data_IF_248695264685
#
_entry.id   IF_248695264685
#
_cell.length_a   1.000
_cell.length_b   1.000
_cell.length_c   1.000
_cell.angle_alpha   90.00
_cell.angle_beta   90.00
_cell.angle_gamma   90.00
#
_symmetry.space_group_name_H-M   'P 1'
#
loop_
_entity.id
_entity.type
_entity.pdbx_description
1 polymer ?
#
# COMPACT_ATOMS: atom_id res chain seq x y z
N UNK A 1 -7.05 11.42 2.51
CA UNK A 1 -8.12 10.76 1.51
C UNK A 1 -8.18 9.00 1.74
N UNK A 2 -9.33 8.59 2.16
CA UNK A 2 -9.91 6.91 1.61
C UNK A 2 -9.43 6.30 0.21
N UNK A 3 -8.79 5.49 0.39
CA UNK A 3 -8.45 4.63 -1.24
C UNK A 3 -9.83 3.23 -1.41
N UNK A 4 -10.60 3.48 -2.15
CA UNK A 4 -11.52 1.52 -1.97
C UNK A 4 -10.17 0.55 -2.35
N UNK A 5 -10.62 -0.24 -1.49
CA UNK A 5 -9.51 -1.39 -1.45
C UNK A 5 -9.03 -2.37 -2.70
N UNK A 6 -10.20 -2.30 -3.84
CA UNK A 6 -10.04 -2.61 -4.60
C UNK A 6 -8.82 -1.88 -5.63
N UNK A 7 -9.08 -0.27 -5.69
CA UNK A 7 -8.20 0.47 -6.01
C UNK A 7 -7.00 0.27 -5.65
N UNK A 8 -6.71 0.39 -4.25
CA UNK A 8 -5.52 0.58 -3.91
C UNK A 8 -4.63 -0.99 -4.26
N UNK A 9 -5.49 -2.07 -4.58
CA UNK A 9 -4.81 -3.57 -4.78
C UNK A 9 -4.17 -2.96 -6.02
N UNK A 10 -5.26 -2.92 -6.71
CA UNK A 10 -4.50 -2.51 -8.19
C UNK A 10 -3.17 -1.47 -8.15
N UNK A 11 -3.59 -0.49 -8.04
CA UNK A 11 -2.18 0.88 -7.72
C UNK A 11 -0.80 -0.10 -6.99
N UNK A 12 -0.91 -0.87 -6.36
CA UNK A 12 0.25 -1.45 -5.48
C UNK A 12 0.76 -2.88 -6.56
N UNK A 13 -0.29 -3.42 -7.57
CA UNK A 13 0.00 -4.68 -8.33
C UNK A 13 1.18 -4.15 -9.53
N UNK A 14 0.65 -2.84 -9.65
CA UNK A 14 1.10 -2.46 -10.93
C UNK A 14 1.91 -1.32 -10.44
N UNK A 15 2.27 -1.31 -9.27
CA UNK A 15 3.44 -0.08 -8.56
C UNK A 15 5.05 -0.21 -9.96
N UNK A 16 4.64 -1.47 -10.23
CA UNK A 16 6.44 -1.59 -10.74
C UNK A 16 6.41 -0.86 -12.24
N UNK A 17 5.15 -0.99 -13.08
CA UNK A 17 4.63 -0.47 -14.01
C UNK A 17 4.99 0.88 -14.45
N UNK A 18 4.00 1.27 -12.86
CA UNK A 18 4.10 2.85 -12.97
C UNK A 18 5.31 3.99 -12.57
N UNK A 19 6.37 2.83 -11.74
CA UNK A 19 7.35 3.42 -12.00
C UNK A 19 7.90 3.25 -12.98
N UNK A 20 8.15 2.30 -13.63
CA UNK A 20 8.74 2.50 -15.22
C UNK A 20 8.71 3.74 -16.04
N UNK A 21 6.67 3.83 -16.31
CA UNK A 21 6.02 5.26 -16.67
C UNK A 21 6.60 5.87 -15.99
N UNK A 22 7.13 6.42 -14.90
CA UNK A 22 7.44 7.66 -14.17
C UNK A 22 8.90 7.82 -14.25
N UNK A 23 10.22 6.77 -14.72
CA UNK A 23 11.05 7.00 -14.91
C UNK A 23 11.33 7.43 -16.00
N UNK A 24 10.52 6.90 -17.35
CA UNK A 24 10.94 7.07 -18.81
C UNK A 24 10.02 8.54 -18.95
N UNK A 25 8.88 8.67 -18.67
CA UNK A 25 8.09 9.90 -19.74
C UNK A 25 7.12 11.17 -17.87
N UNK A 26 8.02 10.52 -16.68
CA UNK A 26 7.76 11.27 -16.09
C UNK A 26 6.11 11.88 -15.08
N UNK A 27 5.42 10.77 -15.56
CA UNK A 27 4.49 10.31 -15.34
C UNK A 27 4.18 9.97 -13.89
N UNK A 28 4.33 10.82 -12.80
CA UNK A 28 3.79 10.53 -11.38
C UNK A 28 2.60 10.56 -11.31
N UNK A 29 1.58 10.87 -11.90
CA UNK A 29 0.11 10.66 -11.82
C UNK A 29 -0.87 10.01 -12.87
N UNK A 30 -1.79 9.30 -12.08
CA UNK A 30 -2.78 8.70 -13.06
C UNK A 30 -4.10 9.18 -12.12
N UNK A 31 -5.27 9.22 -13.24
CA UNK A 31 -6.50 9.37 -12.61
C UNK A 31 -7.00 7.88 -12.59
N UNK A 32 -7.90 7.59 -11.48
CA UNK A 32 -8.48 6.59 -11.18
C UNK A 32 -10.30 7.00 -12.15
N UNK A 33 -10.57 5.41 -11.58
CA UNK A 33 -12.02 5.21 -12.15
C UNK A 33 -12.83 5.89 -11.42
N UNK A 34 -12.72 6.80 -10.45
CA UNK A 34 -13.58 7.47 -9.37
C UNK A 34 -13.16 9.28 -10.05
N UNK A 35 -12.33 9.43 -10.90
CA UNK A 35 -12.07 10.48 -11.34
C UNK A 35 -10.90 11.28 -10.35
N UNK A 36 -10.70 10.96 -9.16
CA UNK A 36 -9.73 11.27 -8.53
C UNK A 36 -8.12 10.87 -8.86
N UNK A 37 -7.15 11.96 -8.97
CA UNK A 37 -5.62 11.88 -8.99
C UNK A 37 -4.87 11.15 -8.20
N UNK A 38 -4.09 10.26 -8.12
CA UNK A 38 -3.44 9.27 -7.40
C UNK A 38 -1.84 9.49 -7.92
N UNK A 39 -1.03 10.46 -6.94
CA UNK A 39 0.26 9.87 -6.99
C UNK A 39 1.47 9.10 -6.38
N UNK A 40 2.46 8.39 -7.19
CA UNK A 40 3.01 6.89 -6.77
C UNK A 40 3.84 7.57 -6.20
N UNK A 41 4.10 8.60 -5.95
CA UNK A 41 4.81 9.33 -4.41
C UNK A 41 4.33 8.82 -3.04
N UNK A 42 3.00 9.36 -3.50
CA UNK A 42 1.97 9.44 -2.03
C UNK A 42 1.80 7.91 -1.62
N UNK A 43 1.69 7.16 -2.73
CA UNK A 43 1.09 5.69 -2.73
C UNK A 43 2.50 4.61 -2.15
N UNK A 44 3.70 5.30 -2.28
CA UNK A 44 5.13 4.44 -1.78
C UNK A 44 4.87 4.99 -0.85
N UNK A 45 4.95 6.21 -0.35
CA UNK A 45 5.00 6.39 1.11
C UNK A 45 3.70 5.98 1.88
N UNK A 46 2.83 6.06 1.97
CA UNK A 46 1.59 5.44 2.45
C UNK A 46 2.03 3.92 2.76
N UNK A 47 2.42 3.35 1.79
CA UNK A 47 2.88 1.90 1.98
C UNK A 47 4.20 1.91 3.63
N UNK A 48 4.97 2.74 3.05
CA UNK A 48 6.48 2.98 3.59
C UNK A 48 5.34 3.19 5.43
N UNK A 49 4.87 4.36 5.20
CA UNK A 49 4.42 4.65 6.44
C UNK A 49 3.94 3.13 7.57
N UNK A 50 2.64 2.75 6.72
CA UNK A 50 2.10 2.19 7.75
C UNK A 50 3.12 0.21 7.58
N UNK A 51 4.13 -0.20 7.24
CA UNK A 51 5.29 -0.54 7.23
C UNK A 51 5.59 -0.52 8.65
N UNK A 52 6.57 0.51 8.49
CA UNK A 52 7.11 0.92 9.16
C UNK A 52 6.86 1.68 10.37
N UNK A 53 5.79 2.23 10.45
CA UNK A 53 4.83 2.93 11.61
C UNK A 53 4.72 1.74 12.70
N UNK A 54 4.53 3.02 14.13
CA UNK A 54 4.22 2.20 15.16
C UNK A 54 3.33 3.34 15.68
N UNK A 55 1.99 1.92 16.29
CA UNK A 55 1.06 2.52 16.91
C UNK A 55 1.63 2.92 18.43
N UNK A 56 0.45 3.69 19.29
CA UNK A 56 0.48 3.72 21.03
C UNK A 56 1.38 3.21 21.91
N UNK A 57 1.03 1.99 21.34
CA UNK A 57 1.05 0.53 21.93
C UNK A 57 2.50 0.16 21.98
N UNK A 58 3.85 0.90 20.82
CA UNK A 58 4.78 0.05 20.41
C UNK A 58 4.97 -0.85 19.20
N UNK A 59 3.42 -1.24 18.89
CA UNK A 59 3.04 -2.47 18.13
C UNK A 59 3.59 -1.79 16.57
N UNK A 60 3.58 -2.62 15.56
CA UNK A 60 3.37 -2.45 14.14
C UNK A 60 1.75 -2.15 13.71
N UNK A 61 1.92 -0.89 12.98
CA UNK A 61 0.61 -0.49 12.50
C UNK A 61 -0.29 -1.95 11.69
N UNK A 62 0.28 -2.75 11.00
CA UNK A 62 0.53 -3.69 10.52
C UNK A 62 1.25 -5.29 11.02
N UNK A 63 0.08 -6.48 10.73
CA UNK A 63 1.02 -7.56 11.45
C UNK A 63 1.33 -8.25 10.27
N UNK A 64 2.97 -8.79 11.01
CA UNK A 64 4.11 -9.55 10.20
C UNK A 64 3.38 -10.01 8.95
N UNK A 65 2.12 -10.95 8.79
CA UNK A 65 1.41 -11.67 7.56
C UNK A 65 0.52 -10.77 6.67
N UNK A 66 0.48 -9.69 7.23
CA UNK A 66 0.11 -8.14 6.29
C UNK A 66 1.58 -8.08 5.51
N UNK A 67 1.62 -7.46 6.16
CA UNK A 67 3.08 -6.72 5.81
C UNK A 67 3.84 -7.63 4.52
N UNK A 68 4.08 -8.88 4.98
CA UNK A 68 4.84 -9.54 4.02
C UNK A 68 3.43 -10.16 2.48
N UNK A 69 2.77 -10.19 2.40
CA UNK A 69 1.37 -10.42 1.93
C UNK A 69 1.60 -9.31 0.75
N UNK A 70 1.40 -8.21 1.30
CA UNK A 70 1.23 -6.39 0.50
C UNK A 70 2.86 -6.86 -0.08
N UNK A 71 3.65 -6.86 0.43
CA UNK A 71 5.34 -6.99 -0.20
C UNK A 71 5.45 -7.90 -1.41
N UNK A 72 5.08 -9.38 -0.76
CA UNK A 72 5.77 -10.37 -1.77
C UNK A 72 4.35 -10.91 -2.76
N UNK A 73 2.88 -10.32 -2.31
CA UNK A 73 2.24 -10.95 -3.51
C UNK A 73 1.36 -9.51 -4.24
N UNK A 74 1.36 -8.35 -3.74
CA UNK A 74 0.75 -7.00 -4.42
C UNK A 74 1.76 -6.43 -4.98
N UNK A 75 2.72 -5.91 -4.21
CA UNK A 75 4.15 -5.13 -4.38
C UNK A 75 4.92 -5.58 -5.82
N UNK A 76 5.61 -7.40 -5.40
CA UNK A 76 6.51 -7.43 -5.80
C UNK A 76 5.87 -9.16 -7.04
N UNK A 77 4.26 -9.02 -6.50
CA UNK A 77 3.88 -9.77 -7.98
C UNK A 77 3.83 -11.17 -7.85
N UNK A 78 4.36 -11.82 -7.06
CA UNK A 78 4.76 -12.98 -7.19
C UNK A 78 3.76 -14.59 -6.86
N UNK A 79 3.49 -15.21 -6.97
CA UNK A 79 2.63 -16.62 -7.16
C UNK A 79 2.37 -16.73 -6.11
N UNK A 80 0.80 -16.52 -5.55
CA UNK A 80 0.34 -17.22 -4.37
C UNK A 80 0.84 -17.86 -3.37
N UNK A 81 1.42 -19.19 -4.10
CA UNK A 81 1.76 -20.50 -3.54
C UNK A 81 3.62 -20.33 -2.79
N UNK A 82 4.21 -19.75 -3.95
CA UNK A 82 5.40 -18.95 -3.64
C UNK A 82 5.55 -18.40 -1.94
N UNK A 83 4.51 -17.48 -2.26
CA UNK A 83 4.33 -16.33 -1.21
C UNK A 83 4.39 -17.14 0.03
N UNK A 84 3.42 -17.66 0.11
CA UNK A 84 2.82 -19.23 1.32
C UNK A 84 4.28 -19.48 1.74
N UNK A 85 4.90 -20.02 0.58
CA UNK A 85 5.93 -21.03 1.25
C UNK A 85 7.38 -20.28 1.65
N UNK A 86 7.40 -18.76 1.27
CA UNK A 86 8.21 -17.82 1.51
C UNK A 86 7.77 -17.25 3.02
N UNK A 87 6.43 -17.24 3.38
CA UNK A 87 5.83 -16.91 4.79
C UNK A 87 5.77 -18.02 5.63
N UNK A 88 6.25 -19.01 5.16
CA UNK A 88 6.64 -20.23 6.43
C UNK A 88 4.97 -21.23 6.43
N UNK A 89 4.59 -20.75 5.60
CA UNK A 89 2.66 -20.99 5.92
C UNK A 89 2.14 -22.30 5.03
N UNK A 90 1.61 -23.42 4.80
CA UNK A 90 0.99 -24.03 3.46
C UNK A 90 0.44 -23.15 2.63
N UNK A 91 1.07 -23.86 1.86
CA UNK A 91 0.92 -23.24 0.28
C UNK A 91 -0.67 -22.87 -0.13
N UNK A 92 -1.93 -23.70 0.56
CA UNK A 92 -3.18 -23.70 0.33
C UNK A 92 -3.66 -22.26 1.07
N UNK A 93 -3.10 -21.69 1.67
CA UNK A 93 -3.26 -20.59 2.51
C UNK A 93 -3.47 -19.46 1.62
N UNK A 94 -4.39 -18.94 1.98
CA UNK A 94 -5.02 -17.72 1.37
C UNK A 94 -4.29 -16.18 1.62
N UNK A 95 -2.69 -16.29 1.31
CA UNK A 95 -2.23 -15.13 0.74
C UNK A 95 -2.93 -13.78 0.94
N UNK A 96 -3.66 -14.03 -0.75
CA UNK A 96 -4.59 -12.78 -0.87
C UNK A 96 -5.53 -12.07 0.20
N UNK A 97 -6.07 -13.19 0.90
CA UNK A 97 -6.95 -12.41 1.63
C UNK A 97 -6.01 -11.66 3.34
N UNK A 98 -5.14 -12.16 3.47
CA UNK A 98 -3.90 -11.44 4.30
C UNK A 98 -3.76 -10.25 3.63
N UNK A 99 -3.44 -9.77 2.85
CA UNK A 99 -3.18 -8.88 1.65
C UNK A 99 -4.84 -7.57 1.63
N UNK A 100 -5.59 -8.57 1.51
CA UNK A 100 -6.82 -7.31 1.42
C UNK A 100 -7.16 -7.33 3.05
N UNK A 101 -6.96 -7.77 4.08
CA UNK A 101 -7.45 -7.03 5.33
C UNK A 101 -6.32 -6.42 5.90
N UNK A 102 -4.72 -6.31 5.36
CA UNK A 102 -3.85 -5.39 5.11
C UNK A 102 -3.85 -3.87 4.54
N UNK A 103 -5.12 -4.71 3.16
CA UNK A 103 -5.60 -2.84 2.84
C UNK A 103 -6.55 -2.08 3.42
N UNK A 104 -7.45 -2.95 3.68
CA UNK A 104 -8.65 -2.76 4.89
C UNK A 104 -8.02 -1.87 6.32
N UNK A 105 -7.31 -2.32 6.86
CA UNK A 105 -6.60 -2.06 7.97
C UNK A 105 -5.68 -0.63 7.08
N UNK A 106 -4.91 -0.46 6.41
CA UNK A 106 -4.22 0.56 5.67
C UNK A 106 -5.44 1.84 5.93
N UNK A 107 -6.90 1.69 5.25
CA UNK A 107 -7.66 2.30 5.40
C UNK A 107 -8.32 3.08 6.42
N UNK A 108 -8.05 2.45 7.31
CA UNK A 108 -8.66 2.55 8.55
C UNK A 108 -7.51 3.51 9.24
N UNK A 109 -6.57 3.35 9.17
CA UNK A 109 -5.58 3.84 9.91
C UNK A 109 -5.38 5.21 9.32
N UNK A 110 -5.71 5.34 7.93
CA UNK A 110 -6.07 6.61 7.24
C UNK A 110 -7.36 7.56 7.89
N UNK A 111 -8.36 6.88 7.72
CA UNK A 111 -9.63 7.39 8.55
C UNK A 111 -9.41 7.95 9.93
N UNK A 112 -8.76 7.26 10.69
CA UNK A 112 -8.48 7.66 12.26
C UNK A 112 -7.11 8.60 12.09
N UNK A 113 -6.91 9.12 11.08
CA UNK A 113 -5.08 10.14 11.27
C UNK A 113 -4.17 9.46 11.97
N UNK A 114 -4.15 7.96 11.91
CA UNK A 114 -2.78 7.51 12.31
C UNK A 114 -1.85 7.85 11.17
N UNK A 115 -1.98 7.62 10.06
CA UNK A 115 -1.43 7.88 9.05
C UNK A 115 -1.84 8.84 8.23
N UNK A 116 -1.08 10.14 7.69
CA UNK A 116 -1.68 10.90 6.79
C UNK A 116 -2.29 10.07 4.94
N UNK A 117 -3.38 10.42 5.00
CA UNK A 117 -4.38 9.57 3.63
C UNK A 117 -2.96 10.51 2.35
N UNK A 118 -3.61 10.02 1.16
CA UNK A 118 -3.07 10.58 -0.33
C UNK A 118 -3.85 11.88 -0.58
N UNK A 119 -2.51 12.91 -0.77
CA UNK A 119 -2.88 13.96 -1.13
C UNK A 119 -2.86 15.17 -0.09
N UNK A 120 -2.67 14.47 1.29
CA UNK A 120 -2.27 15.19 2.23
C UNK A 120 -1.38 16.18 2.87
N UNK A 121 -0.43 16.51 1.26
CA UNK A 121 1.08 16.60 1.63
C UNK A 121 1.13 17.84 1.17
N UNK A 122 -0.05 19.17 1.22
CA UNK A 122 -0.16 20.47 0.70
C UNK A 122 0.19 21.68 1.77
N UNK A 123 0.08 21.07 3.15
CA UNK A 123 0.53 21.48 4.68
C UNK A 123 1.76 21.85 5.02
N UNK A 124 2.99 20.63 5.21
CA UNK A 124 4.42 20.73 5.03
C UNK A 124 5.07 21.63 4.74
N UNK A 125 4.96 21.99 3.47
CA UNK A 125 6.01 22.99 2.18
C UNK A 125 6.30 24.19 2.84
N UNK A 126 5.12 24.76 3.86
CA UNK A 126 4.87 26.46 3.79
C UNK A 126 5.38 26.63 5.37
N UNK A 127 6.04 25.61 6.16
CA UNK A 127 6.93 25.61 6.99
C UNK A 127 8.12 26.08 7.46
N UNK A 128 8.73 26.35 6.45
CA UNK A 128 10.16 26.38 6.52
C UNK A 128 11.05 28.00 6.48
#
# INVERSE_FOLDING_TARGET
>A
MTIPVRLLRELFRNLQAWNALYEIEGKDTITGPDRSEYCIHDIVHLYLTAVNGRGANGKHLLSPRQREAIQLFLIENRPEREVARIMGVSEDNPVASYATQGLVRLNQLIETGVIPGVGDREDEAVAA
#
